data_IF_871833631539
#
_entry.id   IF_871833631539
#
_cell.length_a   1.000
_cell.length_b   1.000
_cell.length_c   1.000
_cell.angle_alpha   90.00
_cell.angle_beta   90.00
_cell.angle_gamma   90.00
#
_symmetry.space_group_name_H-M   'P 1'
#
loop_
_entity.id
_entity.type
_entity.pdbx_description
1 polymer ?
#
# COMPACT_ATOMS: atom_id res chain seq x y z
N UNK A 1 -10.94 4.55 14.55
CA UNK A 1 -12.20 4.65 14.96
C UNK A 1 -13.16 3.40 14.61
N UNK A 2 -13.55 3.05 13.18
CA UNK A 2 -14.35 1.91 12.55
C UNK A 2 -13.48 0.56 13.50
N UNK A 3 -12.40 0.27 13.41
CA UNK A 3 -11.90 -0.84 14.11
C UNK A 3 -11.74 -0.82 15.57
N UNK A 4 -12.27 0.19 16.70
CA UNK A 4 -12.27 0.03 17.86
C UNK A 4 -13.66 -0.56 17.65
N UNK A 5 -14.30 0.21 17.09
CA UNK A 5 -15.92 0.23 17.08
C UNK A 5 -16.48 -1.32 16.33
N UNK A 6 -15.81 -2.03 16.18
CA UNK A 6 -15.86 -3.21 15.18
C UNK A 6 -15.72 -4.22 16.53
N UNK A 7 -14.49 -4.33 17.01
CA UNK A 7 -13.97 -5.06 18.57
C UNK A 7 -15.00 -4.79 19.49
N UNK A 8 -15.40 -3.37 19.87
CA UNK A 8 -16.39 -3.51 20.61
C UNK A 8 -17.89 -4.36 20.39
N UNK A 9 -17.79 -4.06 19.08
CA UNK A 9 -19.43 -5.30 18.81
C UNK A 9 -19.35 -6.23 18.82
N UNK A 10 -18.52 -6.85 18.55
CA UNK A 10 -17.89 -8.46 18.81
C UNK A 10 -18.03 -8.77 19.80
N UNK A 11 -17.10 -7.52 20.87
CA UNK A 11 -16.82 -7.91 22.57
C UNK A 11 -18.21 -8.16 22.64
N UNK A 12 -19.40 -7.11 22.88
CA UNK A 12 -20.67 -6.99 23.20
C UNK A 12 -21.89 -8.01 22.50
N UNK A 13 -21.58 -8.41 21.41
CA UNK A 13 -22.34 -9.79 20.93
C UNK A 13 -21.39 -11.44 22.06
N UNK A 14 -20.57 -11.05 22.20
CA UNK A 14 -19.95 -12.10 22.64
C UNK A 14 -19.42 -13.11 21.58
N UNK A 15 -18.91 -12.84 20.90
CA UNK A 15 -18.58 -13.37 19.52
C UNK A 15 -16.66 -13.42 19.25
N UNK A 16 -15.95 -12.55 20.18
CA UNK A 16 -14.82 -12.44 20.19
C UNK A 16 -14.32 -12.82 21.78
N UNK A 17 -13.48 -14.01 21.58
CA UNK A 17 -13.07 -14.66 22.40
C UNK A 17 -12.10 -13.82 23.60
N UNK A 18 -11.87 -13.59 24.66
CA UNK A 18 -11.30 -12.77 25.42
C UNK A 18 -9.57 -12.32 25.12
N UNK A 19 -9.14 -13.65 24.67
CA UNK A 19 -7.60 -13.44 24.29
C UNK A 19 -7.47 -12.77 23.52
N UNK A 20 -8.46 -13.21 22.32
CA UNK A 20 -8.46 -11.91 20.79
C UNK A 20 -8.29 -10.77 21.04
N UNK A 21 -9.68 -10.49 21.48
CA UNK A 21 -10.05 -9.09 22.54
C UNK A 21 -8.28 -8.87 22.95
N UNK A 22 -8.10 -9.31 23.66
CA UNK A 22 -6.49 -8.51 24.08
C UNK A 22 -5.73 -8.62 23.29
N UNK A 23 -5.48 -9.35 21.92
CA UNK A 23 -4.49 -8.93 20.93
C UNK A 23 -4.84 -8.12 20.27
N UNK A 24 -6.51 -7.85 19.55
CA UNK A 24 -6.37 -7.02 18.70
C UNK A 24 -6.36 -5.49 19.38
N UNK A 25 -6.48 -5.25 20.47
CA UNK A 25 -6.52 -3.92 21.22
C UNK A 25 -4.72 -3.66 21.53
N UNK A 26 -3.85 -4.75 21.46
CA UNK A 26 -2.37 -4.87 21.77
C UNK A 26 -2.09 -4.18 20.23
N UNK A 27 -2.09 -4.57 19.66
CA UNK A 27 -2.51 -4.15 18.25
C UNK A 27 -2.28 -2.71 17.64
N UNK A 28 -3.50 -2.89 18.45
CA UNK A 28 -4.01 -1.40 18.27
C UNK A 28 -3.27 -0.46 19.19
N UNK A 29 -2.84 -0.31 19.98
CA UNK A 29 -1.84 0.05 20.99
C UNK A 29 -0.45 0.44 20.00
N UNK A 30 0.16 -0.22 19.21
CA UNK A 30 1.31 -0.44 18.58
C UNK A 30 1.75 1.04 17.33
N UNK A 31 -0.03 1.22 17.03
CA UNK A 31 -0.05 2.18 15.77
C UNK A 31 0.83 3.54 15.95
N UNK A 32 0.68 3.70 17.34
CA UNK A 32 1.64 5.06 17.15
C UNK A 32 2.89 4.98 16.55
N UNK A 33 3.22 4.31 17.50
CA UNK A 33 4.66 4.20 17.39
C UNK A 33 4.86 3.49 15.92
N UNK A 34 4.20 2.85 15.37
CA UNK A 34 4.34 2.41 13.97
C UNK A 34 4.28 3.64 13.04
N UNK A 35 3.48 4.41 13.30
CA UNK A 35 3.35 5.74 12.46
C UNK A 35 4.63 6.70 12.85
N UNK A 36 5.07 6.90 13.68
CA UNK A 36 6.11 7.15 13.94
C UNK A 36 7.59 6.85 13.04
N UNK A 37 7.37 5.53 13.33
CA UNK A 37 8.45 4.85 12.16
C UNK A 37 8.39 5.16 10.57
N UNK A 38 6.95 5.40 10.16
CA UNK A 38 7.01 5.69 8.91
C UNK A 38 7.70 7.39 8.62
N UNK A 39 7.04 8.17 9.42
CA UNK A 39 7.30 9.41 9.39
C UNK A 39 9.27 9.82 9.53
N UNK A 40 9.87 8.40 9.90
CA UNK A 40 11.28 8.74 10.23
C UNK A 40 11.86 8.46 9.22
N UNK A 41 11.43 8.30 8.01
CA UNK A 41 11.86 7.66 6.61
C UNK A 41 10.98 8.37 5.42
N UNK A 42 11.31 9.94 6.13
CA UNK A 42 10.52 11.21 4.89
C UNK A 42 11.52 11.29 3.79
N UNK A 43 12.95 10.86 3.96
CA UNK A 43 13.91 11.11 3.27
C UNK A 43 13.68 10.10 1.54
N UNK A 44 13.03 9.28 2.48
CA UNK A 44 12.87 8.31 0.96
C UNK A 44 11.49 8.41 -0.15
N UNK A 45 10.64 9.41 1.01
CA UNK A 45 9.30 9.39 0.11
C UNK A 45 10.15 10.71 -0.60
N UNK A 46 11.28 11.53 0.00
CA UNK A 46 11.07 13.09 -0.91
C UNK A 46 12.47 12.45 -2.01
N UNK A 47 13.24 11.55 -2.16
CA UNK A 47 13.92 10.87 -2.86
C UNK A 47 13.13 10.05 -4.26
N UNK A 48 12.38 9.92 -3.79
CA UNK A 48 10.88 9.09 -4.65
C UNK A 48 10.07 9.76 -5.41
N UNK A 49 9.88 11.26 -4.71
CA UNK A 49 9.28 11.85 -5.66
C UNK A 49 10.10 12.91 -6.33
N UNK A 50 11.55 13.40 -5.92
CA UNK A 50 11.94 13.57 -7.13
C UNK A 50 12.19 12.85 -8.12
N UNK A 51 12.34 11.75 -8.13
CA UNK A 51 12.52 10.62 -9.24
C UNK A 51 11.14 10.84 -10.13
N UNK A 52 9.78 10.94 -9.12
CA UNK A 52 8.48 10.97 -10.39
C UNK A 52 8.11 12.58 -10.61
N UNK A 53 8.81 13.40 -10.05
CA UNK A 53 8.59 15.18 -10.50
C UNK A 53 8.13 15.77 -12.07
N UNK A 54 8.81 15.06 -12.83
CA UNK A 54 8.43 15.27 -14.64
C UNK A 54 7.30 14.13 -15.17
N UNK A 55 7.05 13.31 -14.04
CA UNK A 55 6.21 11.85 -14.47
C UNK A 55 4.74 13.15 -14.98
N UNK A 56 3.97 12.45 -16.23
CA UNK A 56 2.87 12.77 -16.47
C UNK A 56 1.42 12.19 -15.96
N UNK A 57 1.31 10.79 -16.05
CA UNK A 57 0.48 10.03 -15.67
C UNK A 57 1.56 8.80 -14.35
N UNK A 58 0.23 8.38 -13.77
CA UNK A 58 0.49 7.27 -12.85
C UNK A 58 -0.48 6.52 -12.74
N UNK A 59 0.02 5.35 -12.61
CA UNK A 59 -1.04 4.10 -11.77
C UNK A 59 -0.57 3.63 -10.31
N UNK A 60 -1.76 3.33 -9.47
CA UNK A 60 -1.91 3.19 -8.66
C UNK A 60 -2.35 1.92 -8.44
N UNK A 61 -2.13 0.40 -7.98
CA UNK A 61 -2.64 -0.52 -7.84
C UNK A 61 -2.53 -0.95 -5.96
N UNK A 62 -3.91 -1.23 -5.77
CA UNK A 62 -4.00 -2.02 -4.06
C UNK A 62 -4.81 -3.16 -4.91
N UNK A 63 -4.98 -3.67 -3.41
CA UNK A 63 -5.88 -5.17 -3.10
C UNK A 63 -6.59 -5.17 -1.96
N UNK A 64 -7.89 -5.81 -2.15
CA UNK A 64 -8.09 -5.88 -0.50
C UNK A 64 -7.97 -4.61 -0.18
N UNK A 65 -8.62 -4.74 1.58
CA UNK A 65 -8.20 -3.34 2.32
C UNK A 65 -7.23 -2.30 1.94
N UNK A 66 -6.11 -2.20 1.34
CA UNK A 66 -5.78 -1.50 0.68
C UNK A 66 -5.94 -1.15 -0.69
N UNK A 67 -7.20 -1.50 -1.40
CA UNK A 67 -7.48 -0.61 -2.67
C UNK A 67 -8.03 0.39 -2.63
N UNK A 68 -8.83 1.15 -1.14
CA UNK A 68 -9.31 2.32 -0.80
C UNK A 68 -7.85 3.29 -0.61
N UNK A 69 -6.77 2.72 -0.16
CA UNK A 69 -5.48 3.54 0.10
C UNK A 69 -5.16 4.13 -1.51
N UNK A 70 -4.59 2.53 -2.17
CA UNK A 70 -4.63 3.33 -3.92
C UNK A 70 -5.34 4.67 -4.05
N UNK A 71 -6.37 4.54 -3.92
CA UNK A 71 -7.43 5.42 -4.56
C UNK A 71 -6.87 7.27 -3.86
N UNK A 72 -7.17 6.94 -2.53
CA UNK A 72 -6.80 8.18 -1.69
C UNK A 72 -4.81 8.83 -2.23
N UNK A 73 -4.00 7.63 -2.40
CA UNK A 73 -2.90 8.16 -2.98
C UNK A 73 -3.33 8.85 -4.39
N UNK A 74 -3.57 8.25 -5.33
CA UNK A 74 -3.99 8.29 -6.67
C UNK A 74 -4.59 10.02 -6.59
N UNK A 75 -5.58 10.03 -5.74
CA UNK A 75 -6.22 11.29 -5.18
C UNK A 75 -5.58 12.80 -4.96
N UNK A 76 -4.96 12.40 -3.53
CA UNK A 76 -3.92 13.01 -3.13
C UNK A 76 -2.55 13.74 -4.65
N UNK A 77 -1.86 12.59 -5.04
CA UNK A 77 -1.35 13.01 -6.26
C UNK A 77 -1.65 14.01 -6.99
N UNK A 78 -3.05 13.79 -7.73
CA UNK A 78 -3.96 14.74 -8.25
C UNK A 78 -4.24 15.78 -7.77
N UNK A 79 -4.62 16.08 -6.65
CA UNK A 79 -4.52 17.18 -5.71
C UNK A 79 -3.23 18.18 -5.69
N UNK A 80 -2.05 17.53 -5.40
CA UNK A 80 -0.91 18.19 -5.12
C UNK A 80 -0.50 18.90 -5.97
N UNK A 81 -0.06 17.85 -7.35
CA UNK A 81 0.92 17.36 -8.17
C UNK A 81 0.47 18.50 -9.73
N UNK A 82 -0.90 17.52 -9.45
CA UNK A 82 -1.52 18.17 -11.36
C UNK A 82 -1.04 17.08 -12.04
N UNK A 83 -0.29 16.02 -11.60
CA UNK A 83 0.21 14.58 -12.24
C UNK A 83 -1.48 13.78 -12.19
N UNK A 84 -1.63 13.58 -13.08
CA UNK A 84 -3.05 12.22 -13.40
C UNK A 84 -2.46 10.99 -13.28
N UNK A 85 -3.29 10.86 -12.22
CA UNK A 85 -3.33 9.41 -11.54
C UNK A 85 -3.95 8.66 -11.18
N UNK A 86 -4.51 7.67 -11.82
CA UNK A 86 -5.73 6.79 -11.71
C UNK A 86 -5.16 5.37 -10.72
N UNK A 87 -6.02 4.40 -9.60
CA UNK A 87 -5.95 3.74 -9.00
C UNK A 87 -6.98 2.80 -9.56
N UNK A 88 -6.26 1.13 -9.90
CA UNK A 88 -7.02 -0.03 -10.01
C UNK A 88 -7.06 -0.97 -8.90
N UNK A 89 -8.06 -1.97 -9.26
CA UNK A 89 -7.79 -3.42 -8.26
C UNK A 89 -6.63 -3.90 -8.82
N UNK A 90 -5.39 -4.17 -9.09
CA UNK A 90 -4.71 -4.96 -9.04
C UNK A 90 -4.87 -6.14 -9.94
N UNK A 91 -6.18 -7.27 -9.67
CA UNK A 91 -6.68 -7.46 -10.33
C UNK A 91 -7.29 -7.56 -11.46
N UNK A 92 -7.50 -6.22 -11.58
CA UNK A 92 -7.94 -5.63 -12.56
C UNK A 92 -6.89 -4.87 -13.97
N UNK A 93 -5.91 -4.90 -13.39
CA UNK A 93 -4.89 -4.41 -14.51
C UNK A 93 -4.96 -4.88 -15.53
N UNK A 94 -5.19 -5.98 -16.11
CA UNK A 94 -4.96 -6.86 -17.14
C UNK A 94 -6.29 -6.71 -18.07
N UNK A 95 -7.20 -6.09 -17.48
CA UNK A 95 -8.49 -6.00 -18.23
C UNK A 95 -8.61 -4.43 -19.03
N UNK A 96 -7.50 -3.95 -19.13
CA UNK A 96 -7.04 -2.24 -19.41
C UNK A 96 -5.95 -1.96 -19.42
N UNK A 97 -6.21 -1.34 -18.53
CA UNK A 97 -4.88 -0.67 -17.81
C UNK A 97 -3.15 -0.92 -18.09
N UNK A 98 -3.21 -2.05 -18.04
CA UNK A 98 -2.17 -3.02 -18.37
C UNK A 98 -1.19 -2.45 -19.57
N UNK A 99 -2.41 -1.64 -20.26
CA UNK A 99 -1.61 -1.43 -22.04
C UNK A 99 -1.44 -0.25 -21.83
N UNK A 100 -1.31 0.51 -20.72
CA UNK A 100 -0.56 1.97 -20.76
C UNK A 100 0.69 2.23 -19.91
N UNK A 101 0.83 0.63 -19.31
CA UNK A 101 2.01 0.99 -18.66
C UNK A 101 3.36 0.32 -19.81
N UNK A 102 4.15 1.54 -19.61
CA UNK A 102 5.19 1.23 -20.55
C UNK A 102 6.78 2.02 -20.05
N UNK A 103 7.48 2.81 -20.51
CA UNK A 103 8.97 3.29 -19.52
C UNK A 103 8.93 4.91 -18.93
N UNK A 104 7.44 5.22 -19.05
CA UNK A 104 7.22 6.47 -18.98
C UNK A 104 5.75 6.53 -18.07
N UNK A 105 5.00 5.28 -17.64
CA UNK A 105 4.17 5.30 -16.97
C UNK A 105 4.79 4.47 -15.50
N UNK A 106 4.90 4.99 -14.63
CA UNK A 106 5.43 4.91 -12.96
C UNK A 106 3.94 3.92 -12.66
N UNK A 107 4.21 2.72 -11.56
CA UNK A 107 3.02 2.36 -11.06
C UNK A 107 3.48 2.06 -9.52
N UNK A 108 2.95 2.47 -8.84
CA UNK A 108 2.80 2.16 -7.47
C UNK A 108 2.14 1.14 -6.74
N UNK A 109 2.55 0.21 -6.15
CA UNK A 109 2.22 -1.05 -5.91
C UNK A 109 2.12 -1.14 -4.20
N UNK A 110 0.49 -1.22 -4.00
CA UNK A 110 0.84 -1.53 -2.49
C UNK A 110 0.77 -3.16 -1.84
N UNK A 111 2.07 -3.43 -1.64
CA UNK A 111 2.35 -5.03 -1.93
C UNK A 111 2.88 -5.33 -0.20
N UNK A 112 2.36 -5.15 0.74
CA UNK A 112 2.79 -5.82 2.31
C UNK A 112 2.53 -7.39 2.21
N UNK A 113 2.62 -7.78 3.47
CA UNK A 113 2.27 -9.32 3.60
C UNK A 113 0.82 -9.24 4.34
N UNK A 114 -0.03 -9.46 3.47
CA UNK A 114 -1.37 -9.81 3.56
C UNK A 114 -1.92 -11.20 2.77
N UNK A 115 -2.98 -11.32 2.79
CA UNK A 115 -3.74 -12.61 2.21
C UNK A 115 -3.98 -12.44 0.58
N UNK A 116 -3.13 -11.58 0.41
CA UNK A 116 -3.07 -11.21 -1.29
C UNK A 116 -2.02 -11.18 -1.49
N UNK A 117 -0.89 -10.67 -0.78
CA UNK A 117 0.96 -10.32 -1.33
C UNK A 117 1.10 -11.50 -2.83
N UNK A 118 0.92 -12.84 -2.65
CA UNK A 118 1.37 -13.64 -3.74
C UNK A 118 0.69 -13.06 -5.17
N UNK A 119 -0.65 -12.62 -5.02
CA UNK A 119 -1.55 -12.39 -6.02
C UNK A 119 -1.14 -10.31 -6.67
N UNK A 120 -0.21 -9.85 -5.61
CA UNK A 120 0.16 -8.38 -5.79
C UNK A 120 1.52 -8.74 -6.18
N UNK A 121 2.37 -9.78 -6.05
CA UNK A 121 3.25 -10.25 -6.85
C UNK A 121 3.45 -10.25 -8.33
N UNK A 122 3.06 -11.14 -8.37
CA UNK A 122 2.36 -11.41 -9.74
C UNK A 122 2.16 -10.21 -10.71
N UNK A 123 0.83 -9.20 -10.24
CA UNK A 123 0.81 -7.96 -10.80
C UNK A 123 1.98 -6.97 -11.24
N UNK A 124 2.97 -6.73 -9.96
CA UNK A 124 4.24 -6.50 -10.36
C UNK A 124 5.06 -6.66 -11.14
N UNK A 125 5.30 -8.31 -11.16
CA UNK A 125 5.61 -8.84 -12.24
C UNK A 125 5.02 -8.83 -14.23
N UNK A 126 4.08 -8.12 -13.63
CA UNK A 126 3.40 -8.19 -14.99
C UNK A 126 3.85 -6.48 -15.69
N UNK A 127 3.48 -5.62 -14.79
CA UNK A 127 4.22 -4.43 -14.41
C UNK A 127 5.38 -4.33 -15.46
N UNK A 128 6.25 -4.93 -14.71
CA UNK A 128 7.69 -5.05 -14.89
C UNK A 128 7.78 -5.48 -16.18
N UNK A 129 7.34 -6.72 -16.67
CA UNK A 129 7.89 -7.14 -18.10
C UNK A 129 7.09 -6.38 -19.18
N UNK A 130 6.42 -5.39 -18.79
CA UNK A 130 5.92 -4.57 -19.67
C UNK A 130 6.82 -3.09 -19.75
N UNK A 131 7.93 -3.07 -19.18
CA UNK A 131 8.99 -2.01 -19.05
C UNK A 131 8.14 -0.84 -18.00
N UNK A 132 7.23 -1.12 -17.58
CA UNK A 132 7.27 0.51 -16.11
C UNK A 132 7.72 -0.35 -15.06
N UNK A 133 8.23 1.34 -14.54
CA UNK A 133 8.63 1.58 -13.39
C UNK A 133 7.91 1.40 -12.29
N UNK A 134 8.46 0.62 -11.70
CA UNK A 134 7.41 0.43 -10.12
C UNK A 134 8.23 0.61 -9.39
N UNK A 135 7.08 0.99 -8.57
CA UNK A 135 7.49 1.43 -6.62
C UNK A 135 6.90 0.87 -6.24
N UNK A 136 7.53 -0.08 -4.77
CA UNK A 136 6.33 -0.62 -3.85
C UNK A 136 6.23 -0.32 -2.39
N UNK A 137 5.30 0.06 -1.82
CA UNK A 137 4.99 0.23 -0.86
C UNK A 137 5.27 -1.13 0.29
N UNK A 138 6.23 -1.48 0.71
CA UNK A 138 6.02 -2.87 1.38
C UNK A 138 6.50 -3.14 2.65
N UNK A 139 6.28 -4.29 3.00
CA UNK A 139 6.92 -4.19 4.40
C UNK A 139 8.22 -4.61 4.66
N UNK A 140 8.90 -3.90 5.38
CA UNK A 140 10.33 -4.26 5.91
C UNK A 140 10.41 -5.26 6.05
N UNK A 141 11.88 -5.46 5.34
CA UNK A 141 13.14 -6.53 4.99
C UNK A 141 12.46 -7.75 3.95
N UNK A 142 11.27 -7.10 3.29
CA UNK A 142 10.80 -8.24 1.78
C UNK A 142 11.57 -8.01 1.06
N UNK A 143 12.64 -8.91 1.21
CA UNK A 143 13.85 -9.33 -0.35
C UNK A 143 13.26 -9.32 -1.55
N UNK A 144 12.08 -9.86 -1.78
CA UNK A 144 11.36 -10.69 -2.61
C UNK A 144 11.12 -9.21 -3.36
N UNK A 145 10.16 -8.80 -2.40
CA UNK A 145 10.15 -7.04 -3.35
C UNK A 145 10.75 -6.15 -3.95
N UNK A 146 11.60 -6.16 -3.25
CA UNK A 146 12.97 -5.41 -3.32
C UNK A 146 13.64 -5.65 -4.14
N UNK A 147 13.77 -7.10 -4.98
CA UNK A 147 14.38 -7.25 -6.31
C UNK A 147 13.77 -7.32 -7.26
N UNK A 148 12.15 -6.95 -7.46
CA UNK A 148 11.26 -6.94 -8.28
C UNK A 148 11.27 -5.59 -8.72
N UNK A 149 11.26 -5.13 -7.90
CA UNK A 149 10.70 -2.95 -8.11
C UNK A 149 12.07 -2.20 -8.59
N UNK A 150 12.10 -1.27 -9.01
CA UNK A 150 12.57 -0.21 -8.83
C UNK A 150 13.22 0.82 -7.72
N UNK A 151 12.13 0.98 -6.87
CA UNK A 151 11.80 1.57 -5.54
C UNK A 151 11.28 1.01 -4.67
N UNK A 152 11.60 0.83 -3.33
CA UNK A 152 10.49 0.31 -2.50
C UNK A 152 10.55 1.50 -1.86
N UNK A 153 9.28 2.10 -0.86
CA UNK A 153 8.96 2.52 0.17
C UNK A 153 8.68 1.97 1.39
N UNK A 154 9.50 1.88 2.55
CA UNK A 154 9.40 0.69 3.88
C UNK A 154 7.79 0.87 4.58
N UNK A 155 7.08 0.44 5.04
CA UNK A 155 6.29 0.39 5.58
C UNK A 155 6.78 -0.76 6.92
N UNK A 156 6.90 -0.41 8.25
CA UNK A 156 6.95 -1.41 9.30
C UNK A 156 6.00 -2.74 9.25
N UNK A 157 6.61 -3.80 9.58
CA UNK A 157 5.72 -5.18 9.83
C UNK A 157 4.53 -4.79 10.59
N UNK A 158 3.11 -5.19 10.11
CA UNK A 158 2.05 -4.92 10.80
C UNK A 158 0.73 -5.44 10.79
N UNK A 159 -0.14 -5.89 11.57
CA UNK A 159 -1.18 -6.70 11.75
C UNK A 159 -1.84 -6.19 10.17
N UNK A 160 -2.04 -7.43 9.15
CA UNK A 160 -2.68 -6.87 8.07
C UNK A 160 -4.15 -5.93 7.89
N UNK A 161 -4.82 -6.08 9.45
CA UNK A 161 -5.97 -5.40 9.29
C UNK A 161 -5.66 -4.01 9.77
N UNK A 162 -4.78 -3.60 9.98
CA UNK A 162 -3.89 -2.57 10.31
C UNK A 162 -3.62 -1.78 9.61
N UNK A 163 -2.80 -2.45 8.74
CA UNK A 163 -2.07 -1.69 7.31
C UNK A 163 -2.65 -0.73 6.83
N UNK A 164 -3.86 -0.70 6.56
CA UNK A 164 -4.65 0.98 6.18
C UNK A 164 -4.28 2.11 6.52
N UNK A 165 -3.92 2.14 8.01
CA UNK A 165 -3.29 3.20 9.07
C UNK A 165 -1.99 3.64 8.18
N UNK A 166 -1.31 2.64 8.51
CA UNK A 166 0.46 2.83 7.82
C UNK A 166 0.70 3.01 6.51
N UNK A 167 -0.07 2.22 5.58
CA UNK A 167 0.38 2.79 4.17
C UNK A 167 -0.56 3.86 3.61
N UNK A 168 -0.77 4.20 4.51
CA UNK A 168 -2.09 6.08 4.33
C UNK A 168 -1.06 7.05 4.32
N UNK A 169 0.28 6.94 5.55
CA UNK A 169 1.00 7.63 5.89
C UNK A 169 1.53 8.07 4.63
#
# INVERSE_FOLDING_TARGET
>A
DLYMLAVLLADLRGTLPAKERRHLVKDLSLVPELVGRCLDRESEVEETADMLKDSRDMLYLGRGINMPIAYEGALKLKEISYIHAEAYPAGEMKHGPIALIDKDMPVLAIAIRDPWYEKMISQIEQAKARGGIVIAVATEGDERVQALVDRVLWVPDTPWMLSPVITSI
#
